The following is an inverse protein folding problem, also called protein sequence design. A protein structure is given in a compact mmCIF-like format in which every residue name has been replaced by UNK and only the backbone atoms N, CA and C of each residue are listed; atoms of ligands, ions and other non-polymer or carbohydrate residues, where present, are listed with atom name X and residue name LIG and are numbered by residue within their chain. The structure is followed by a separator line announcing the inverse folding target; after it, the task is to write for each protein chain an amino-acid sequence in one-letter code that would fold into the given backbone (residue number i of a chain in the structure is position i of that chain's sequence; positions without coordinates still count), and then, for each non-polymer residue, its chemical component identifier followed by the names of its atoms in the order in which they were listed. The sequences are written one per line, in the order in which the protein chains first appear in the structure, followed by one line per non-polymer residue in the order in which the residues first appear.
data_IF_060746249233
#
_entry.id   IF_060746249233
#
_cell.length_a   1.000
_cell.length_b   1.000
_cell.length_c   1.000
_cell.angle_alpha   90.00
_cell.angle_beta   90.00
_cell.angle_gamma   90.00
#
_symmetry.space_group_name_H-M   'P 1'
#
loop_
_entity.id
_entity.type
_entity.pdbx_description
1 polymer ?
#
# COMPACT_ATOMS: atom_id res chain seq x y z
N UNK A 1 4.46 10.05 -15.65
CA UNK A 1 5.93 9.62 -15.99
C UNK A 1 5.62 8.28 -15.15
N UNK A 2 6.61 7.28 -15.40
CA UNK A 2 6.80 6.74 -15.02
C UNK A 2 7.49 6.56 -13.20
N UNK A 3 6.20 5.57 -12.59
CA UNK A 3 7.07 5.88 -11.20
C UNK A 3 5.90 6.68 -10.39
N UNK A 4 4.78 7.74 -11.36
CA UNK A 4 4.05 8.69 -10.53
C UNK A 4 3.17 7.80 -9.96
N UNK A 5 2.87 8.21 -8.73
CA UNK A 5 1.85 7.99 -8.39
C UNK A 5 2.38 6.65 -7.14
N UNK A 6 2.80 5.78 -7.76
CA UNK A 6 3.69 4.43 -6.76
C UNK A 6 3.79 4.58 -5.35
N UNK A 7 4.05 5.89 -4.67
CA UNK A 7 4.22 6.34 -3.34
C UNK A 7 2.74 6.14 -2.47
N UNK A 8 2.14 6.64 -3.52
CA UNK A 8 0.79 7.38 -3.20
C UNK A 8 -0.30 5.64 -2.68
N UNK A 9 -0.32 5.33 -3.79
CA UNK A 9 -1.36 3.96 -3.75
C UNK A 9 -0.94 2.52 -2.98
N UNK A 10 0.79 2.84 -2.73
CA UNK A 10 1.58 2.26 -2.14
C UNK A 10 1.55 2.62 -0.74
N UNK A 11 1.32 3.52 -0.55
CA UNK A 11 0.70 4.37 1.24
C UNK A 11 -0.67 3.25 1.39
N UNK A 12 -1.25 3.40 0.52
CA UNK A 12 -3.05 3.39 0.79
C UNK A 12 -2.68 1.61 1.11
N UNK A 13 -2.45 1.22 0.18
CA UNK A 13 -2.02 -0.77 0.54
C UNK A 13 -1.63 -0.92 1.36
N UNK A 14 -0.40 -0.27 1.65
CA UNK A 14 -0.35 -0.44 3.18
C UNK A 14 -1.17 -0.17 4.35
N UNK A 15 -1.42 0.89 4.54
CA UNK A 15 -2.50 0.73 5.45
C UNK A 15 -3.29 0.01 5.49
N UNK A 16 -4.06 -0.71 4.53
CA UNK A 16 -4.97 -1.26 4.60
C UNK A 16 -4.45 -2.64 4.75
N UNK A 17 -3.59 -3.17 4.05
CA UNK A 17 -2.69 -4.73 5.03
C UNK A 17 -2.76 -4.07 6.41
N UNK A 18 -1.89 -3.28 7.17
CA UNK A 18 -1.87 -2.83 8.23
C UNK A 18 -3.60 -2.67 9.01
N UNK A 19 -4.51 -2.50 8.67
CA UNK A 19 -5.36 -2.78 9.48
C UNK A 19 -6.10 -3.95 9.30
N UNK A 20 -5.79 -4.65 7.83
CA UNK A 20 -6.37 -5.99 8.34
C UNK A 20 -5.55 -6.96 8.74
N UNK A 21 -4.14 -6.94 9.25
CA UNK A 21 -3.24 -7.59 10.49
C UNK A 21 -4.06 -7.39 11.72
N UNK A 22 -4.17 -6.04 11.84
CA UNK A 22 -4.29 -5.50 13.69
C UNK A 22 -5.98 -5.07 13.82
N UNK A 23 -6.81 -5.45 13.07
CA UNK A 23 -8.27 -4.75 13.39
C UNK A 23 -9.21 -5.68 13.19
N UNK A 24 -8.51 -6.44 12.04
CA UNK A 24 -9.84 -7.31 11.06
C UNK A 24 -9.11 -8.92 11.04
N UNK A 25 -8.34 -9.23 12.14
CA UNK A 25 -7.68 -10.10 11.61
C UNK A 25 -8.47 -11.56 11.93
N UNK A 26 -8.44 -13.05 10.92
CA UNK A 26 -9.58 -13.64 10.74
C UNK A 26 -10.55 -12.94 9.77
N UNK A 27 -10.82 -12.09 9.05
CA UNK A 27 -11.62 -11.47 8.50
C UNK A 27 -11.15 -11.67 6.79
N UNK A 28 -11.58 -11.57 5.61
CA UNK A 28 -11.79 -11.80 4.70
C UNK A 28 -10.73 -12.49 3.90
N UNK A 29 -9.96 -13.88 4.03
CA UNK A 29 -9.06 -14.05 3.95
C UNK A 29 -8.51 -13.97 2.47
N UNK A 30 -9.04 -14.44 1.81
CA UNK A 30 -8.68 -13.77 0.12
C UNK A 30 -8.58 -12.20 -0.26
N UNK A 31 -9.35 -11.39 0.18
CA UNK A 31 -9.07 -9.87 0.21
C UNK A 31 -7.95 -9.50 0.63
N UNK A 32 -7.14 -9.94 2.68
CA UNK A 32 -6.01 -9.47 2.49
C UNK A 32 -4.84 -10.42 2.36
N UNK A 33 -5.51 -11.60 1.74
CA UNK A 33 -3.95 -11.80 0.46
C UNK A 33 -3.67 -11.24 -0.78
N UNK A 34 -4.76 -10.97 -1.25
CA UNK A 34 -4.74 -9.86 -2.09
C UNK A 34 -3.83 -8.81 -1.68
N UNK A 35 -4.57 -8.13 -0.51
CA UNK A 35 -3.70 -7.13 -0.63
C UNK A 35 -2.31 -7.15 -0.14
N UNK A 36 -2.23 -8.03 0.52
CA UNK A 36 -0.50 -8.35 1.32
C UNK A 36 0.35 -8.93 -0.27
N UNK A 37 -0.26 -9.32 -0.92
CA UNK A 37 0.67 -9.35 -2.55
C UNK A 37 0.77 -8.04 -3.34
N UNK A 38 -0.24 -7.44 -3.23
CA UNK A 38 0.22 -5.56 -3.42
C UNK A 38 1.51 -4.90 -3.03
N UNK A 39 0.92 -5.41 -1.34
CA UNK A 39 2.10 -4.59 -0.64
C UNK A 39 3.10 -5.08 -1.17
N UNK A 40 3.55 -6.61 -1.12
CA UNK A 40 4.86 -6.88 -1.62
C UNK A 40 5.29 -6.62 -2.83
N UNK A 41 4.34 -6.24 -4.56
CA UNK A 41 5.19 -6.06 -5.86
C UNK A 41 5.09 -4.69 -5.37
N UNK A 42 4.33 -3.59 -4.29
CA UNK A 42 4.99 -2.05 -4.39
C UNK A 42 6.52 -2.51 -3.64
N UNK A 43 6.85 -2.80 -2.56
CA UNK A 43 8.11 -3.51 -2.13
C UNK A 43 9.23 -3.56 -3.10
N UNK A 44 8.50 -4.67 -3.94
CA UNK A 44 9.65 -4.76 -5.30
C UNK A 44 9.70 -3.89 -6.00
N UNK A 45 8.72 -2.99 -6.20
CA UNK A 45 8.97 -1.98 -7.34
C UNK A 45 9.63 -0.81 -6.39
N UNK A 46 10.05 0.00 -5.45
CA UNK A 46 10.41 0.27 -4.74
C UNK A 46 11.43 0.40 -4.55
N UNK A 47 12.33 -0.99 -4.20
CA UNK A 47 13.73 -1.37 -4.14
C UNK A 47 13.94 -1.60 -5.50
N UNK A 48 13.46 -2.17 -6.17
CA UNK A 48 14.47 -2.03 -8.06
C UNK A 48 14.39 -0.52 -8.51
N UNK A 49 14.05 0.61 -8.28
CA UNK A 49 13.53 1.65 -8.51
C UNK A 49 14.74 2.59 -7.59
N UNK A 50 14.73 2.03 -7.18
CA UNK A 50 15.96 2.97 -5.78
C UNK A 50 17.39 2.08 -6.27
N UNK A 51 17.79 1.59 -6.84
CA UNK A 51 19.17 0.93 -6.22
C UNK A 51 19.27 -0.48 -5.64
N UNK A 52 18.46 -0.85 -5.35
CA UNK A 52 18.19 -2.09 -4.69
C UNK A 52 18.68 -2.14 -3.28
N UNK A 53 17.88 -0.56 -2.74
CA UNK A 53 18.37 -0.46 -1.38
C UNK A 53 16.96 -0.55 -0.58
N UNK A 54 16.99 -1.65 0.57
CA UNK A 54 15.69 -1.88 0.83
C UNK A 54 15.48 -0.79 2.26
N UNK A 55 16.99 -0.31 2.45
CA UNK A 55 16.83 0.77 3.83
C UNK A 55 15.83 2.49 3.25
N UNK A 56 15.87 2.41 1.79
CA UNK A 56 15.48 3.41 1.16
C UNK A 56 13.41 3.35 1.11
N UNK A 57 13.48 1.63 1.80
CA UNK A 57 11.92 1.80 1.45
C UNK A 57 11.17 1.55 3.07
N UNK A 58 12.51 0.90 4.15
CA UNK A 58 12.04 1.14 5.68
C UNK A 58 11.64 2.89 5.78
N UNK A 59 12.90 3.67 5.61
CA UNK A 59 12.89 5.01 5.62
C UNK A 59 11.47 5.46 5.42
N UNK A 60 11.03 5.28 4.13
CA UNK A 60 9.50 5.57 3.27
C UNK A 60 8.58 5.00 4.42
N UNK A 61 8.59 3.60 5.04
CA UNK A 61 7.48 3.55 5.63
C UNK A 61 7.47 4.32 7.06
N UNK A 62 9.05 4.21 7.36
CA UNK A 62 9.30 5.12 8.58
C UNK A 62 8.19 6.49 8.57
N UNK A 63 8.40 6.95 7.50
CA UNK A 63 8.18 8.58 7.52
C UNK A 63 6.81 8.55 6.94
N UNK A 64 6.34 7.53 6.47
CA UNK A 64 4.58 7.52 6.36
C UNK A 64 3.85 6.87 7.86
N UNK A 65 4.72 6.83 9.01
CA UNK A 65 4.08 6.09 9.94
C UNK A 65 3.13 4.68 10.11
N UNK A 66 4.00 4.15 8.80
CA UNK A 66 3.15 2.76 8.58
C UNK A 66 3.58 1.87 9.62
N UNK A 67 4.39 1.84 10.61
CA UNK A 67 5.09 1.22 11.35
C UNK A 67 4.16 1.80 12.80
N UNK A 68 4.08 2.79 12.85
CA UNK A 68 2.82 3.08 14.27
C UNK A 68 2.18 1.87 15.05
N UNK A 69 2.37 1.56 16.19
CA UNK A 69 1.68 0.43 17.27
C UNK A 69 0.28 1.36 17.34
N UNK A 70 0.05 2.50 17.19
CA UNK A 70 -0.77 2.87 17.96
C UNK A 70 -2.34 2.37 17.24
N UNK A 71 -3.03 1.34 18.13
CA UNK A 71 -4.46 0.43 17.75
C UNK A 71 -5.14 1.64 17.39
N UNK A 72 -5.69 3.01 17.95
CA UNK A 72 -6.26 3.92 17.61
C UNK A 72 -6.55 4.60 16.05
N UNK A 73 -5.14 5.22 15.93
CA UNK A 73 -4.92 5.77 14.93
C UNK A 73 -4.88 4.50 13.67
N UNK A 74 -4.40 3.17 13.75
CA UNK A 74 -5.04 2.17 12.36
C UNK A 74 -5.96 1.62 12.59
N UNK A 75 -7.45 1.56 13.90
CA UNK A 75 -8.13 0.78 13.81
C UNK A 75 -9.44 1.79 13.66
N UNK A 76 -9.64 2.66 13.71
CA UNK A 76 -10.14 4.21 13.86
C UNK A 76 -10.51 4.84 12.77
N UNK A 77 -10.86 6.09 12.46
CA UNK A 77 -11.63 7.06 11.50
C UNK A 77 -10.70 6.89 9.82
N UNK A 78 -10.29 7.67 9.20
CA UNK A 78 -9.50 7.64 8.26
C UNK A 78 -8.72 6.30 7.25
N UNK A 79 -8.12 5.66 8.56
CA UNK A 79 -7.20 4.40 8.07
C UNK A 79 -8.04 3.52 7.80
N UNK A 80 -8.95 3.36 8.96
CA UNK A 80 -10.03 2.00 9.02
C UNK A 80 -10.66 2.02 8.06
N UNK A 81 -11.60 3.20 7.62
CA UNK A 81 -12.26 3.77 6.46
C UNK A 81 -11.63 2.95 5.47
N UNK A 82 -10.44 3.24 5.31
CA UNK A 82 -9.83 2.83 3.95
C UNK A 82 -9.71 1.34 3.32
N UNK A 83 -9.87 0.45 4.62
CA UNK A 83 -10.26 -1.00 4.70
C UNK A 83 -11.44 -1.39 4.11
N UNK A 84 -12.49 -0.27 4.67
CA UNK A 84 -13.75 -0.96 3.68
C UNK A 84 -13.90 -0.46 2.69
N UNK A 85 -12.88 0.39 2.12
CA UNK A 85 -13.22 1.36 0.87
C UNK A 85 -12.72 0.23 -0.13
N UNK A 86 -11.57 -0.25 -0.04
CA UNK A 86 -10.84 -0.80 -1.18
C UNK A 86 -11.44 -2.33 -0.88
N UNK A 87 -11.92 -2.95 0.24
CA UNK A 87 -12.42 -4.29 0.26
C UNK A 87 -13.91 -4.11 -0.86
N UNK A 88 -14.55 -2.56 -0.75
CA UNK A 88 -16.27 -2.20 -1.22
C UNK A 88 -15.44 -2.31 -3.24
N UNK A 89 -14.42 -2.42 -3.33
CA UNK A 89 -13.96 -1.67 -4.39
C UNK A 89 -14.05 -2.57 -5.40
N UNK A 90 -13.94 -3.12 -6.93
CA UNK A 90 -14.18 -3.96 -7.71
C UNK A 90 -12.86 -4.51 -7.64
N UNK A 91 -12.79 -5.86 -7.15
CA UNK A 91 -11.42 -6.15 -7.72
C UNK A 91 -10.36 -6.64 -8.68
N UNK A 92 -10.89 -6.48 -9.99
CA UNK A 92 -10.35 -6.62 -10.99
C UNK A 92 -9.87 -5.29 -11.20
N UNK A 93 -10.73 -4.31 -10.80
CA UNK A 93 -10.30 -2.85 -11.37
C UNK A 93 -9.29 -2.31 -10.58
N UNK A 94 -9.16 -2.68 -8.79
CA UNK A 94 -7.94 -2.78 -8.36
C UNK A 94 -6.74 -3.52 -9.02
N UNK A 95 -6.86 -4.33 -9.31
CA UNK A 95 -5.75 -5.84 -9.95
C UNK A 95 -5.17 -4.80 -11.20
N UNK A 96 -6.05 -4.19 -12.20
CA UNK A 96 -5.70 -3.64 -13.09
C UNK A 96 -4.83 -2.23 -13.08
N UNK A 97 -5.46 -1.60 -11.72
CA UNK A 97 -4.64 0.20 -11.20
C UNK A 97 -3.66 -0.22 -10.92
N UNK A 98 -3.26 -1.80 -9.74
CA UNK A 98 -1.91 -1.91 -9.81
C UNK A 98 -1.01 -2.31 -10.81
N UNK A 99 -1.59 -2.91 -11.64
CA UNK A 99 -0.67 -3.74 -12.87
C UNK A 99 0.15 -2.23 -13.67
N UNK A 100 -1.01 -1.46 -13.88
CA UNK A 100 -0.75 -0.43 -15.10
C UNK A 100 0.68 0.64 -14.22
N UNK A 101 -0.05 0.84 -12.80
CA UNK A 101 1.02 1.32 -12.23
C UNK A 101 2.24 0.86 -11.96
N UNK A 102 2.56 0.03 -11.87
CA UNK A 102 3.79 -1.07 -11.80
C UNK A 102 4.06 -1.16 -13.21
N UNK A 103 3.38 -1.02 -14.20
CA UNK A 103 3.65 -1.93 -15.50
C UNK A 103 5.44 -1.51 -16.12
N UNK A 104 5.51 -0.16 -15.92
CA UNK A 104 6.73 0.78 -16.27
C UNK A 104 7.64 1.33 -15.28
N UNK A 105 9.05 0.42 -15.03
CA UNK A 105 10.38 0.86 -14.01
C UNK A 105 10.66 2.98 -14.22
N UNK A 106 10.57 3.41 -13.14
CA UNK A 106 10.85 4.62 -13.17
C UNK A 106 10.84 5.09 -11.41
N UNK A 107 11.53 6.19 -10.96
CA UNK A 107 11.73 6.65 -9.45
C UNK A 107 10.37 6.71 -9.36
N UNK A 108 10.22 5.98 -7.96
CA UNK A 108 8.74 6.02 -7.16
C UNK A 108 8.25 7.62 -6.73
N UNK A 109 7.20 8.21 -7.27
CA UNK A 109 6.89 9.68 -6.43
C UNK A 109 5.28 9.64 -6.25
N UNK A 110 4.80 10.70 -4.87
CA UNK A 110 3.65 10.69 -4.73
C UNK A 110 2.40 10.76 -5.97
N UNK A 111 3.06 11.97 -7.51
CA UNK A 111 2.05 12.29 -8.42
C UNK A 111 1.43 13.23 -7.72
N UNK A 112 0.22 13.51 -7.86
CA UNK A 112 -0.89 14.19 -7.74
C UNK A 112 -1.72 13.90 -6.50
N UNK A 113 -1.26 12.57 -5.99
CA UNK A 113 -2.05 12.38 -4.74
C UNK A 113 -1.82 13.52 -3.62
N UNK A 114 -3.01 14.33 -2.90
CA UNK A 114 -3.45 14.93 -2.36
C UNK A 114 -3.34 14.61 -0.63
#
# INVERSE_FOLDING_TARGET
MPGRGVLCLGTFIYFVEKTGKQCRAGQDPEFQARIASYSKRFDDFIVRNTGGDRAVLEKFKEGQNLNSEDRRYICEGDVAESYDRFKSADAGELDRSVDALLAKDGPPSFGDCV
#
